data_IF_819181348801
#
_entry.id   IF_819181348801
#
_cell.length_a   1.000
_cell.length_b   1.000
_cell.length_c   1.000
_cell.angle_alpha   90.00
_cell.angle_beta   90.00
_cell.angle_gamma   90.00
#
_symmetry.space_group_name_H-M   'P 1'
#
loop_
_entity.id
_entity.type
_entity.pdbx_description
1 polymer ?
#
# COMPACT_ATOMS: atom_id res chain seq x y z
N UNK A 1 6.45 -0.22 10.99
CA UNK A 1 7.44 0.72 11.57
C UNK A 1 8.69 0.35 11.94
N UNK A 2 8.70 -0.63 13.10
CA UNK A 2 9.91 -1.25 13.96
C UNK A 2 10.92 -2.05 12.90
N UNK A 3 10.45 -2.58 11.33
CA UNK A 3 10.83 -3.12 10.36
C UNK A 3 11.30 -2.21 8.78
N UNK A 4 10.51 -1.00 8.79
CA UNK A 4 10.69 -0.39 7.45
C UNK A 4 11.89 0.62 7.69
N UNK A 5 11.42 1.18 8.92
CA UNK A 5 12.45 2.49 9.19
C UNK A 5 13.93 1.79 9.95
N UNK A 6 14.26 0.97 10.28
CA UNK A 6 15.56 0.45 9.94
C UNK A 6 15.77 0.28 9.09
N UNK A 7 15.29 -0.22 7.89
CA UNK A 7 15.68 -0.98 6.56
C UNK A 7 16.03 0.14 5.73
N UNK A 8 14.74 1.17 5.75
CA UNK A 8 14.79 2.82 5.29
C UNK A 8 16.30 3.39 5.58
N UNK A 9 16.75 3.78 6.54
CA UNK A 9 17.58 4.57 7.62
C UNK A 9 19.07 3.77 6.92
N UNK A 10 19.19 2.61 6.71
CA UNK A 10 20.56 1.83 6.20
C UNK A 10 20.97 2.39 4.74
N UNK A 11 19.44 2.60 3.81
CA UNK A 11 19.60 2.72 2.36
C UNK A 11 19.37 4.26 2.47
N UNK A 12 19.60 5.03 3.83
CA UNK A 12 19.43 6.78 3.49
C UNK A 12 18.21 7.13 3.04
N UNK A 13 17.26 6.70 2.82
CA UNK A 13 16.14 6.81 2.33
C UNK A 13 15.18 7.30 3.31
N UNK A 14 13.64 7.80 3.21
CA UNK A 14 12.90 8.53 3.60
C UNK A 14 12.19 8.05 4.57
N UNK A 15 11.92 8.34 5.93
CA UNK A 15 11.57 7.41 6.61
C UNK A 15 10.00 7.17 6.59
N UNK A 16 9.36 6.15 6.76
CA UNK A 16 7.91 6.03 6.98
C UNK A 16 6.81 5.87 8.42
N UNK A 17 5.78 6.63 8.25
CA UNK A 17 5.12 6.56 9.59
C UNK A 17 3.68 6.40 9.22
N UNK A 18 2.44 6.17 10.24
CA UNK A 18 1.51 5.34 9.91
C UNK A 18 0.29 7.02 9.95
N UNK A 19 -0.39 6.99 9.46
CA UNK A 19 -0.91 8.45 9.41
C UNK A 19 -2.96 8.15 9.25
N UNK A 20 -3.42 8.92 9.72
CA UNK A 20 -5.07 8.33 10.10
C UNK A 20 -5.52 8.79 8.26
N UNK A 21 -4.48 9.42 7.48
CA UNK A 21 -5.00 9.65 6.23
C UNK A 21 -4.94 8.17 5.43
N UNK A 22 -3.33 7.54 5.28
CA UNK A 22 -2.91 6.92 4.05
C UNK A 22 -4.14 5.57 5.03
N UNK A 23 -4.35 4.87 6.32
CA UNK A 23 -5.15 4.07 6.97
C UNK A 23 -6.77 4.05 6.09
N UNK A 24 -7.50 5.65 6.06
CA UNK A 24 -8.77 5.88 5.61
C UNK A 24 -8.49 5.59 3.63
N UNK A 25 -7.19 5.83 3.31
CA UNK A 25 -7.25 5.61 2.07
C UNK A 25 -7.32 4.24 1.52
N UNK A 26 -6.42 3.59 2.40
CA UNK A 26 -6.37 2.01 2.10
C UNK A 26 -7.25 1.34 2.43
N UNK A 27 -8.34 1.32 3.76
CA UNK A 27 -9.82 1.18 3.28
C UNK A 27 -10.41 1.30 2.68
N UNK A 28 -10.71 2.98 1.98
CA UNK A 28 -11.58 2.40 0.75
C UNK A 28 -11.51 2.18 -0.44
N UNK A 29 -9.79 1.88 -0.74
CA UNK A 29 -9.65 1.65 -1.84
C UNK A 29 -9.67 -0.09 -1.45
N UNK A 30 -9.76 -0.98 -0.28
CA UNK A 30 -10.09 -2.35 -0.15
C UNK A 30 -11.80 -2.26 -0.48
N UNK A 31 -12.42 -1.36 -0.46
CA UNK A 31 -13.79 -1.22 -0.05
C UNK A 31 -14.31 -1.36 -1.62
N UNK A 32 -13.64 -0.06 -2.38
CA UNK A 32 -13.96 0.27 -4.26
C UNK A 32 -13.82 -0.92 -5.04
N UNK A 33 -13.19 -1.89 -4.32
CA UNK A 33 -12.28 -3.33 -5.27
C UNK A 33 -13.56 -3.63 -5.26
N UNK A 34 -14.32 -4.06 -6.36
CA UNK A 34 -14.82 -4.99 -6.96
C UNK A 34 -14.59 -6.57 -6.89
N UNK A 35 -15.18 -7.46 -6.50
CA UNK A 35 -14.70 -8.96 -6.78
C UNK A 35 -14.05 -9.46 -8.09
N UNK A 36 -13.87 -8.48 -9.18
CA UNK A 36 -14.10 -8.80 -10.68
C UNK A 36 -12.98 -8.26 -11.13
N UNK A 37 -11.98 -7.77 -10.93
CA UNK A 37 -10.98 -6.39 -11.08
C UNK A 37 -10.04 -7.83 -11.19
N UNK A 38 -9.29 -7.75 -11.83
CA UNK A 38 -8.19 -8.20 -12.30
C UNK A 38 -6.57 -7.56 -12.47
N UNK A 39 -6.76 -6.76 -12.01
CA UNK A 39 -5.95 -5.68 -12.19
C UNK A 39 -6.12 -4.25 -11.20
N UNK A 40 -4.99 -3.37 -10.68
CA UNK A 40 -4.91 -2.64 -10.05
C UNK A 40 -5.79 -1.34 -10.55
N UNK A 41 -6.78 -1.21 -8.97
CA UNK A 41 -8.34 -0.25 -9.51
C UNK A 41 -7.52 0.76 -9.63
N UNK A 42 -6.60 1.49 -10.52
CA UNK A 42 -6.13 2.68 -11.00
C UNK A 42 -7.64 3.73 -10.97
N UNK A 43 -8.58 3.70 -11.27
CA UNK A 43 -9.68 4.92 -11.21
C UNK A 43 -10.02 5.06 -9.77
N UNK A 44 -10.17 3.99 -8.68
CA UNK A 44 -10.47 4.26 -7.76
C UNK A 44 -9.37 4.75 -6.92
N UNK A 45 -8.11 4.27 -7.35
CA UNK A 45 -6.63 5.47 -6.92
C UNK A 45 -6.90 7.04 -6.93
N UNK A 46 -7.27 6.92 -7.98
CA UNK A 46 -7.60 8.22 -8.73
C UNK A 46 -8.46 9.37 -7.88
N UNK A 47 -9.76 8.61 -7.89
CA UNK A 47 -10.79 9.01 -7.27
C UNK A 47 -10.64 9.11 -5.81
N UNK A 48 -10.03 8.20 -4.73
CA UNK A 48 -9.70 8.52 -3.62
C UNK A 48 -8.66 9.47 -3.20
N UNK A 49 -7.93 9.59 -4.12
CA UNK A 49 -6.35 10.68 -3.88
C UNK A 49 -7.15 12.27 -4.30
N UNK A 50 -8.34 12.20 -5.07
CA UNK A 50 -9.26 13.43 -5.26
C UNK A 50 -9.58 13.53 -4.13
N UNK A 51 -10.88 12.99 -3.52
CA UNK A 51 -11.31 13.30 -1.94
C UNK A 51 -10.62 13.69 -0.97
N UNK A 52 -9.54 12.84 -1.15
CA UNK A 52 -8.43 13.25 0.40
C UNK A 52 -7.38 13.87 -0.05
N UNK A 53 -7.66 14.81 -1.03
CA UNK A 53 -6.41 15.79 -1.07
C UNK A 53 -5.11 15.39 -1.32
N UNK A 54 -4.93 14.64 -1.91
CA UNK A 54 -3.77 13.87 -2.30
C UNK A 54 -3.03 13.81 -4.20
N UNK A 55 -2.49 13.64 -4.52
CA UNK A 55 -2.20 13.57 -5.50
C UNK A 55 -2.52 12.42 -6.77
N UNK A 56 -2.89 11.90 -7.27
CA UNK A 56 -3.32 10.78 -8.35
C UNK A 56 -2.62 10.17 -8.47
N UNK A 57 -1.02 9.90 -7.94
CA UNK A 57 -0.13 9.24 -8.39
C UNK A 57 -0.03 8.38 -7.68
N UNK A 58 -1.03 8.05 -6.71
CA UNK A 58 -0.67 6.63 -5.55
C UNK A 58 0.34 5.36 -5.52
N UNK A 59 1.12 5.14 -4.82
CA UNK A 59 1.89 4.15 -4.55
C UNK A 59 1.16 2.76 -3.68
N UNK A 60 0.79 2.08 -4.67
CA UNK A 60 0.09 1.15 -4.10
C UNK A 60 0.50 -0.34 -3.91
N UNK A 61 0.99 -1.10 -3.44
CA UNK A 61 1.86 -2.06 -3.14
C UNK A 61 0.66 -3.50 -3.00
N UNK A 62 0.55 -3.83 -3.81
CA UNK A 62 -0.67 -5.18 -3.13
C UNK A 62 0.11 -6.76 -3.08
N UNK A 63 -0.76 -7.39 -2.47
CA UNK A 63 -0.38 -9.16 -1.69
C UNK A 63 -1.22 -9.79 -1.66
N UNK A 64 -0.85 -10.67 -2.36
CA UNK A 64 -2.31 -11.98 -2.47
C UNK A 64 -1.95 -13.21 -1.04
N UNK A 65 -3.19 -13.48 -0.89
CA UNK A 65 -3.04 -14.66 0.06
C UNK A 65 -4.52 -15.47 0.11
N UNK A 66 -3.86 -16.83 0.40
CA UNK A 66 -5.80 -17.52 0.62
C UNK A 66 -6.42 -17.01 1.28
N UNK A 67 -7.64 -16.92 0.92
CA UNK A 67 -8.77 -16.23 1.86
C UNK A 67 -8.72 -17.59 2.99
N UNK A 68 -9.62 -16.70 3.91
CA UNK A 68 -10.51 -17.54 5.22
C UNK A 68 -11.35 -16.77 6.28
N UNK A 69 -12.37 -17.27 6.37
CA UNK A 69 -13.81 -16.14 6.92
C UNK A 69 -12.89 -15.45 8.16
N UNK A 70 -12.14 -16.10 9.30
CA UNK A 70 -11.57 -15.25 9.65
C UNK A 70 -10.01 -15.60 10.16
N UNK A 71 -9.75 -14.19 11.11
CA UNK A 71 -7.97 -14.03 10.91
C UNK A 71 -8.11 -13.66 12.23
N UNK A 72 -7.03 -14.46 13.19
CA UNK A 72 -6.45 -13.65 14.38
C UNK A 72 -5.22 -12.27 14.09
N UNK A 73 -5.66 -11.54 15.44
CA UNK A 73 -4.30 -10.66 15.14
C UNK A 73 -3.27 -11.57 14.77
N UNK A 74 -2.84 -12.22 15.20
CA UNK A 74 -1.27 -13.27 14.67
C UNK A 74 -1.37 -13.38 13.23
N UNK A 75 -2.44 -13.71 12.69
CA UNK A 75 -2.39 -13.96 10.94
C UNK A 75 -2.71 -12.83 10.64
N UNK A 76 -3.10 -11.57 11.00
CA UNK A 76 -2.58 -10.53 10.24
C UNK A 76 -1.20 -9.97 10.28
N UNK A 77 -0.89 -9.64 11.31
CA UNK A 77 0.14 -9.86 10.95
C UNK A 77 1.39 -10.52 10.65
N UNK A 78 1.05 -11.81 10.68
CA UNK A 78 2.02 -12.85 9.58
C UNK A 78 1.88 -11.71 7.92
N UNK A 79 0.79 -12.21 7.61
CA UNK A 79 0.08 -11.62 6.43
C UNK A 79 0.77 -10.15 5.66
N UNK A 80 0.89 -9.20 6.17
CA UNK A 80 2.14 -8.14 6.59
C UNK A 80 3.42 -8.89 6.18
N UNK A 81 3.87 -9.37 7.20
CA UNK A 81 5.48 -9.51 6.77
C UNK A 81 5.38 -10.09 5.90
N UNK A 82 4.32 -11.25 5.35
CA UNK A 82 4.58 -12.35 4.30
C UNK A 82 4.41 -11.38 2.93
N UNK A 83 3.38 -10.51 2.57
CA UNK A 83 3.32 -9.27 1.75
C UNK A 83 4.65 -8.57 1.98
N UNK A 84 5.32 -7.95 3.16
CA UNK A 84 6.64 -7.50 2.56
C UNK A 84 7.61 -8.18 2.23
N UNK A 85 7.89 -9.60 3.08
CA UNK A 85 9.17 -10.26 1.93
C UNK A 85 8.87 -10.42 0.68
N UNK A 86 7.82 -10.90 0.26
CA UNK A 86 7.32 -11.53 -0.82
C UNK A 86 7.69 -10.32 -2.12
N UNK A 87 7.57 -8.51 -1.13
CA UNK A 87 7.50 -7.62 -2.55
C UNK A 87 8.95 -7.05 -2.38
N UNK A 88 9.80 -6.99 -1.37
CA UNK A 88 11.06 -6.75 -1.83
C UNK A 88 12.21 -8.07 -1.85
N UNK A 89 12.04 -8.97 -1.68
CA UNK A 89 13.25 -10.15 -2.14
C UNK A 89 12.37 -10.85 -3.33
N UNK A 90 11.08 -10.78 -3.93
CA UNK A 90 10.83 -12.32 -4.92
C UNK A 90 9.67 -11.85 -5.59
N UNK A 91 9.77 -9.91 -6.26
CA UNK A 91 8.76 -9.39 -6.97
C UNK A 91 9.57 -8.99 -8.45
N UNK A 92 10.17 -10.22 -8.83
CA UNK A 92 10.72 -10.19 -10.43
C UNK A 92 9.84 -9.87 -11.47
N UNK A 93 8.64 -10.39 -11.13
CA UNK A 93 7.62 -10.42 -12.34
C UNK A 93 6.85 -8.94 -12.37
N UNK A 94 7.38 -8.02 -11.34
CA UNK A 94 7.03 -6.59 -11.77
C UNK A 94 8.20 -5.87 -11.22
N UNK A 95 9.57 -6.53 -12.40
CA UNK A 95 10.66 -5.29 -12.43
C UNK A 95 11.21 -4.88 -10.69
N UNK A 96 10.70 -5.50 -9.70
CA UNK A 96 11.12 -5.42 -8.65
C UNK A 96 10.55 -3.38 -8.00
N UNK A 97 9.55 -3.10 -8.67
CA UNK A 97 8.90 -2.06 -8.84
C UNK A 97 8.36 -1.55 -7.22
N UNK A 98 7.73 -2.55 -6.69
CA UNK A 98 7.02 -2.48 -5.43
C UNK A 98 8.23 -2.59 -4.41
N UNK A 99 9.50 -2.93 -4.80
CA UNK A 99 11.19 -2.66 -3.59
C UNK A 99 11.22 -1.97 -3.65
N UNK A 100 11.15 -0.58 -4.86
CA UNK A 100 11.64 0.61 -4.55
C UNK A 100 10.52 0.84 -3.81
N UNK A 101 9.32 0.92 -4.33
CA UNK A 101 8.35 2.18 -3.24
C UNK A 101 8.64 1.68 -2.03
N UNK A 102 8.71 0.06 -1.51
CA UNK A 102 8.48 0.23 -0.22
C UNK A 102 9.91 0.73 0.54
N UNK A 103 11.09 0.84 -0.06
CA UNK A 103 12.70 0.84 0.63
C UNK A 103 12.44 2.42 0.57
N UNK A 104 11.71 3.09 -0.59
CA UNK A 104 11.96 4.80 -0.44
C UNK A 104 12.67 5.14 -1.39
N UNK A 105 13.11 4.41 -2.59
CA UNK A 105 14.18 4.24 -3.80
C UNK A 105 13.42 5.13 -4.83
N UNK A 106 12.19 5.43 -4.96
CA UNK A 106 11.89 5.96 -5.82
C UNK A 106 12.48 7.63 -5.80
N UNK A 107 12.36 8.35 -7.75
CA UNK A 107 12.92 9.28 -7.68
C UNK A 107 12.57 10.75 -7.47
N UNK A 108 11.25 10.25 -6.77
CA UNK A 108 9.72 11.51 -6.29
C UNK A 108 9.95 11.74 -4.90
N UNK A 109 10.70 10.71 -3.39
CA UNK A 109 10.72 10.78 -2.79
C UNK A 109 11.35 12.12 -1.77
N UNK A 110 10.44 13.21 -1.34
CA UNK A 110 11.05 14.35 -0.48
C UNK A 110 10.00 14.09 0.91
N UNK A 111 10.67 13.90 2.33
CA UNK A 111 10.18 13.89 3.38
C UNK A 111 9.93 12.58 3.94
N UNK A 112 8.97 12.61 5.24
CA UNK A 112 8.39 11.35 5.69
C UNK A 112 7.37 10.39 5.21
N UNK A 113 7.05 9.31 4.56
CA UNK A 113 5.99 8.67 3.94
C UNK A 113 4.72 8.14 5.16
N UNK A 114 3.58 8.51 4.81
CA UNK A 114 3.04 7.92 5.16
C UNK A 114 2.09 6.63 4.77
N UNK A 115 2.39 5.73 5.63
CA UNK A 115 1.95 4.33 5.37
C UNK A 115 0.71 3.55 5.82
N UNK A 116 -0.29 3.26 5.20
CA UNK A 116 -1.45 2.65 5.83
C UNK A 116 -1.68 1.21 4.67
N UNK A 117 -2.44 0.21 5.72
CA UNK A 117 -2.59 -1.30 5.60
C UNK A 117 -4.27 -1.60 5.51
N UNK A 118 -4.65 -2.35 4.15
CA UNK A 118 -6.23 -2.62 4.59
C UNK A 118 -5.99 -4.18 3.69
N UNK A 119 -7.46 -4.94 4.36
CA UNK A 119 -7.65 -6.16 3.45
C UNK A 119 -8.96 -6.23 2.77
N UNK A 120 -9.21 -6.58 1.63
CA UNK A 120 -10.42 -7.07 1.48
C UNK A 120 -9.84 -8.48 0.68
N UNK A 121 -11.44 -8.68 0.42
CA UNK A 121 -11.79 -10.08 -0.30
C UNK A 121 -11.93 -9.81 -1.69
N UNK A 122 -11.32 -10.63 -2.17
CA UNK A 122 -11.37 -10.48 -3.64
C UNK A 122 -11.57 -12.06 -4.48
N UNK A 123 -12.54 -11.93 -5.33
CA UNK A 123 -13.06 -13.43 -6.02
C UNK A 123 -13.15 -13.44 -7.50
N UNK A 124 -11.81 -14.42 -7.78
CA UNK A 124 -11.68 -14.68 -8.94
C UNK A 124 -12.60 -16.42 -9.40
N UNK A 125 -11.90 -16.77 -9.59
CA UNK A 125 -12.33 -18.96 -9.54
C UNK A 125 -12.09 -19.00 -7.87
N UNK A 126 -11.55 -18.93 -7.38
CA UNK A 126 -11.26 -18.62 -5.96
C UNK A 126 -10.85 -17.68 -5.02
N UNK A 127 -11.87 -17.70 -3.95
CA UNK A 127 -11.41 -16.50 -2.75
C UNK A 127 -10.09 -16.08 -2.31
N UNK A 128 -9.66 -14.93 -2.64
CA UNK A 128 -8.45 -14.60 -2.28
C UNK A 128 -8.63 -13.65 -0.89
N UNK A 129 -7.53 -13.30 -0.37
CA UNK A 129 -7.52 -12.28 0.55
C UNK A 129 -6.25 -11.27 -0.30
N UNK A 130 -6.43 -9.74 0.04
CA UNK A 130 -5.78 -8.63 -0.97
C UNK A 130 -5.30 -7.81 -0.04
N UNK A 131 -4.03 -8.04 0.43
CA UNK A 131 -2.95 -7.04 1.53
C UNK A 131 -3.15 -5.63 0.71
N UNK A 132 -3.49 -4.36 0.73
CA UNK A 132 -3.25 -2.79 0.70
C UNK A 132 -2.74 -2.75 1.18
N UNK A 133 -1.06 -2.13 0.90
CA UNK A 133 0.19 -1.24 1.26
C UNK A 133 0.15 0.44 0.93
N UNK A 134 -0.96 1.13 1.11
CA UNK A 134 -0.45 2.28 0.80
C UNK A 134 0.30 3.18 1.10
N UNK A 135 1.46 3.86 0.29
CA UNK A 135 2.40 4.78 0.80
C UNK A 135 2.01 6.02 0.43
N UNK A 136 2.10 7.33 0.82
CA UNK A 136 1.47 9.14 0.92
C UNK A 136 2.53 9.71 0.66
N UNK A 137 4.02 10.16 0.26
CA UNK A 137 4.71 10.88 0.42
C UNK A 137 3.84 12.01 0.80
N UNK A 138 4.74 12.88 1.83
CA UNK A 138 4.65 14.06 2.52
C UNK A 138 3.95 15.63 1.24
N UNK A 139 4.43 15.07 0.52
CA UNK A 139 4.28 16.41 -0.88
C UNK A 139 3.42 15.98 -1.89
N UNK A 140 2.83 15.10 -1.80
CA UNK A 140 1.67 14.37 -2.26
C UNK A 140 0.28 15.37 -1.30
N UNK A 141 0.28 15.63 -0.02
CA UNK A 141 -1.01 16.05 0.43
C UNK A 141 -1.04 17.55 -0.09
N UNK A 142 -1.97 17.45 -0.97
CA UNK A 142 -2.27 19.13 -1.55
C UNK A 142 -2.94 20.04 -0.30
N UNK A 143 -2.58 21.48 -0.43
CA UNK A 143 -3.20 22.46 0.23
C UNK A 143 -4.34 22.61 0.09
N UNK A 144 -5.17 23.02 1.70
CA UNK A 144 -6.57 23.57 1.32
C UNK A 144 -7.33 23.85 0.09
N UNK A 145 -6.16 24.53 -0.85
CA UNK A 145 -6.74 25.64 -2.08
C UNK A 145 -6.48 24.64 -3.18
N UNK A 146 -6.29 23.26 -3.45
CA UNK A 146 -5.32 22.49 -4.70
C UNK A 146 -6.32 21.26 -4.72
N UNK A 147 -7.66 21.15 -3.52
CA UNK A 147 -8.37 20.02 -3.26
C UNK A 147 -9.52 20.18 -4.49
#
# INVERSE_FOLDING_TARGET
MSLLNPLRKELRTVAVEVSDLALDYAVRLAQSLNSILRYHNYDSLIAIAKTKGVEPKGKDCQSFSEYRQRYSLYDAKKLIYRALAWRLFDDSHADYGHALTILGLDEDESGVEQIGFAFSKFTLDIDWLLTHMIFIPKDWILEEGQI
#
